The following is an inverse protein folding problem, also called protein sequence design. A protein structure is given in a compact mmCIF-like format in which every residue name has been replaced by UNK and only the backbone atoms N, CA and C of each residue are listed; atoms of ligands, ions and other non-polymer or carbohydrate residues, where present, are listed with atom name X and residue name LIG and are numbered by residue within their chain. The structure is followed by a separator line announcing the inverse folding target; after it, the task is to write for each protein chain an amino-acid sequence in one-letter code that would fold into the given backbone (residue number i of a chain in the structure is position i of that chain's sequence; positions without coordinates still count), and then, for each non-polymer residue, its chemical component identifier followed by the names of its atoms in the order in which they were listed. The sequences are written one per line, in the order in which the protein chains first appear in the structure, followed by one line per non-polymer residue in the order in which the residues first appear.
data_IF_945147806080
#
_entry.id   IF_945147806080
#
_cell.length_a   1.000
_cell.length_b   1.000
_cell.length_c   1.000
_cell.angle_alpha   90.00
_cell.angle_beta   90.00
_cell.angle_gamma   90.00
#
_symmetry.space_group_name_H-M   'P 1'
#
loop_
_entity.id
_entity.type
_entity.pdbx_description
1 polymer ?
#
# COMPACT_ATOMS: atom_id res chain seq x y z
N UNK A 1 43.12 1.20 -17.95
CA UNK A 1 42.14 0.25 -17.05
C UNK A 1 41.65 1.55 -15.50
N UNK A 2 40.43 1.95 -15.77
CA UNK A 2 39.94 2.93 -14.83
C UNK A 2 38.00 3.07 -14.94
N UNK A 3 37.78 2.02 -15.92
CA UNK A 3 36.67 2.41 -16.16
C UNK A 3 35.45 0.93 -14.62
N UNK A 4 36.50 0.55 -14.24
CA UNK A 4 35.50 -0.52 -13.61
C UNK A 4 35.03 -0.43 -11.69
N UNK A 5 36.34 0.51 -11.71
CA UNK A 5 36.55 1.38 -10.02
C UNK A 5 35.37 2.69 -10.35
N UNK A 6 35.10 3.15 -11.52
CA UNK A 6 33.66 4.41 -11.50
C UNK A 6 32.41 3.15 -11.52
N UNK A 7 32.38 2.42 -11.80
CA UNK A 7 31.03 1.68 -12.17
C UNK A 7 31.03 1.17 -10.77
N UNK A 8 31.57 0.38 -9.82
CA UNK A 8 31.50 -0.03 -8.49
C UNK A 8 31.63 0.94 -7.63
N UNK A 9 32.32 1.99 -7.77
CA UNK A 9 31.53 3.01 -6.73
C UNK A 9 30.42 3.58 -6.71
N UNK A 10 30.16 3.63 -8.14
CA UNK A 10 28.15 4.33 -8.61
C UNK A 10 27.46 3.48 -7.97
N UNK A 11 27.36 2.07 -8.28
CA UNK A 11 26.55 0.86 -7.80
C UNK A 11 26.65 0.88 -5.84
N UNK A 12 27.79 0.81 -5.14
CA UNK A 12 27.88 0.98 -3.90
C UNK A 12 27.26 2.61 -3.50
N UNK A 13 27.17 3.80 -4.47
CA UNK A 13 27.10 4.75 -3.35
C UNK A 13 25.62 5.04 -3.86
N UNK A 14 24.81 4.49 -5.16
CA UNK A 14 23.40 4.07 -5.24
C UNK A 14 22.89 3.16 -4.54
N UNK A 15 22.93 2.04 -4.00
CA UNK A 15 22.61 1.38 -2.42
C UNK A 15 22.86 2.06 -1.37
N UNK A 16 23.98 2.61 -0.91
CA UNK A 16 23.62 3.41 0.57
C UNK A 16 22.62 4.26 0.36
N UNK A 17 22.35 5.21 -0.88
CA UNK A 17 21.43 6.57 -0.97
C UNK A 17 20.46 5.89 -1.01
N UNK A 18 19.64 4.84 -1.47
CA UNK A 18 18.58 4.19 -1.68
C UNK A 18 18.46 3.51 -0.02
N UNK A 19 19.27 3.32 0.70
CA UNK A 19 18.54 2.47 1.55
C UNK A 19 19.08 3.73 2.43
N UNK A 20 19.31 5.19 2.61
CA UNK A 20 19.32 6.53 3.03
C UNK A 20 17.69 6.53 3.10
N UNK A 21 17.41 6.85 1.15
CA UNK A 21 15.94 7.38 0.97
C UNK A 21 15.01 6.51 1.82
N UNK A 22 15.47 5.15 1.86
CA UNK A 22 14.30 3.92 2.17
C UNK A 22 13.86 4.29 3.36
N UNK A 23 14.34 5.17 4.31
CA UNK A 23 14.24 5.27 5.56
C UNK A 23 13.71 6.43 6.06
N UNK A 24 13.68 7.44 4.63
CA UNK A 24 13.04 8.87 4.57
C UNK A 24 11.21 8.36 4.05
N UNK A 25 11.18 7.32 2.95
CA UNK A 25 9.37 6.98 2.25
C UNK A 25 9.29 6.23 3.33
N UNK A 26 7.73 6.73 3.94
CA UNK A 26 7.27 6.27 4.65
C UNK A 26 6.49 4.98 4.24
N UNK A 27 6.53 4.83 2.74
CA UNK A 27 5.95 3.66 2.22
C UNK A 27 6.81 2.30 2.26
N UNK A 28 7.63 2.40 2.30
CA UNK A 28 8.68 1.07 2.06
C UNK A 28 8.75 0.82 4.07
N UNK A 29 8.62 1.51 4.34
CA UNK A 29 8.66 1.29 6.42
C UNK A 29 7.19 0.70 6.76
N UNK A 30 5.95 1.29 6.09
CA UNK A 30 4.93 0.54 6.41
C UNK A 30 4.97 -0.83 5.83
N UNK A 31 5.16 -0.74 4.35
CA UNK A 31 5.34 -2.36 3.70
C UNK A 31 6.38 -3.51 4.60
N UNK A 32 6.91 -2.85 5.08
CA UNK A 32 7.97 -3.75 6.06
C UNK A 32 7.10 -4.00 7.20
N UNK A 33 6.65 -3.10 8.03
CA UNK A 33 5.89 -3.28 9.43
C UNK A 33 4.69 -4.31 9.22
N UNK A 34 4.38 -4.02 7.54
CA UNK A 34 3.07 -5.21 7.22
C UNK A 34 3.80 -6.61 7.10
N UNK A 35 4.73 -6.66 6.88
CA UNK A 35 5.10 -8.40 5.99
C UNK A 35 5.65 -8.36 7.49
N UNK A 36 6.26 -8.04 8.38
CA UNK A 36 6.48 -7.88 10.14
C UNK A 36 5.79 -8.87 10.87
N UNK A 37 4.00 -7.82 10.62
CA UNK A 37 2.85 -8.45 11.30
C UNK A 37 2.30 -9.81 10.57
N UNK A 38 2.35 -10.19 9.26
CA UNK A 38 1.96 -11.42 8.55
C UNK A 38 3.32 -12.10 9.31
N UNK A 39 4.47 -12.23 9.47
CA UNK A 39 5.45 -13.44 9.88
C UNK A 39 4.89 -13.61 11.08
N UNK A 40 4.28 -12.67 11.47
CA UNK A 40 4.08 -13.05 13.22
C UNK A 40 2.76 -14.08 13.07
N UNK A 41 2.19 -13.40 12.46
CA UNK A 41 0.61 -13.80 12.73
C UNK A 41 0.75 -16.09 12.02
N UNK A 42 1.77 -15.57 11.16
CA UNK A 42 1.95 -16.97 10.39
C UNK A 42 2.66 -18.21 11.51
N UNK A 43 3.57 -17.04 12.61
CA UNK A 43 4.60 -18.00 13.67
C UNK A 43 3.36 -18.48 14.88
N UNK A 44 2.30 -17.27 15.10
CA UNK A 44 1.21 -18.04 15.83
C UNK A 44 0.43 -19.22 15.46
N UNK A 45 0.35 -19.25 14.02
CA UNK A 45 -1.01 -20.09 13.61
C UNK A 45 0.08 -21.44 13.56
N UNK A 46 1.13 -21.83 13.43
CA UNK A 46 2.24 -22.47 13.22
C UNK A 46 2.01 -22.94 15.10
N UNK A 47 2.65 -22.34 16.38
CA UNK A 47 2.10 -22.41 17.45
C UNK A 47 1.03 -23.22 18.01
N UNK A 48 -0.05 -22.59 17.60
CA UNK A 48 -1.59 -23.11 17.56
C UNK A 48 -1.61 -24.19 17.23
N UNK A 49 -1.25 -24.41 15.36
CA UNK A 49 -0.91 -26.34 15.42
C UNK A 49 -0.23 -27.06 16.33
N UNK A 50 0.97 -26.72 16.64
CA UNK A 50 1.46 -27.45 17.81
C UNK A 50 0.81 -27.79 19.25
N UNK A 51 0.30 -26.61 19.21
CA UNK A 51 -0.52 -26.70 20.55
C UNK A 51 -1.68 -27.57 20.70
N UNK A 52 -1.99 -27.64 19.53
CA UNK A 52 -3.42 -28.51 18.77
C UNK A 52 -3.50 -30.23 18.93
N UNK A 53 -1.86 -30.10 18.57
CA UNK A 53 -1.09 -31.53 18.35
C UNK A 53 -0.60 -32.06 19.37
N UNK A 54 -0.23 -31.32 20.33
CA UNK A 54 -0.12 -31.98 21.74
C UNK A 54 -1.12 -32.61 22.52
N UNK A 55 -2.42 -31.76 22.32
CA UNK A 55 -3.66 -31.62 23.15
C UNK A 55 -4.37 -33.26 22.53
N UNK A 56 -3.97 -33.36 21.19
CA UNK A 56 -4.77 -34.21 20.47
C UNK A 56 -3.77 -35.35 20.97
N UNK A 57 -2.37 -35.73 20.92
CA UNK A 57 -1.74 -36.79 21.52
C UNK A 57 -2.30 -36.68 23.18
N UNK A 58 -2.40 -36.12 24.02
CA UNK A 58 -2.54 -36.09 25.38
C UNK A 58 -4.15 -36.93 25.24
N UNK A 59 -5.07 -36.45 24.25
CA UNK A 59 -6.25 -37.26 24.16
C UNK A 59 -6.16 -38.41 24.21
N UNK A 60 -5.82 -38.51 23.43
CA UNK A 60 -5.32 -40.31 22.55
C UNK A 60 -4.80 -41.37 23.96
N UNK A 61 -3.94 -40.57 24.64
CA UNK A 61 -3.19 -41.55 25.40
C UNK A 61 -4.25 -41.76 26.54
N UNK A 62 -5.31 -40.47 26.93
CA UNK A 62 -6.18 -40.68 27.94
C UNK A 62 -7.38 -41.63 27.58
N UNK A 63 -7.87 -41.56 26.46
CA UNK A 63 -8.58 -42.49 25.80
C UNK A 63 -7.83 -44.26 25.75
N UNK A 64 -6.51 -44.41 25.86
CA UNK A 64 -6.09 -45.61 25.80
C UNK A 64 -6.32 -46.43 27.27
N UNK A 65 -5.79 -45.13 28.18
CA UNK A 65 -6.11 -45.37 29.40
C UNK A 65 -7.31 -45.51 30.38
N UNK A 66 -8.13 -44.54 30.02
CA UNK A 66 -9.75 -44.78 29.97
C UNK A 66 -9.81 -46.02 29.59
N UNK A 67 -10.06 -47.08 28.75
CA UNK A 67 -10.02 -48.25 27.89
C UNK A 67 -9.41 -49.31 28.74
N UNK A 68 -8.32 -48.94 29.30
CA UNK A 68 -7.51 -49.96 30.10
C UNK A 68 -8.13 -50.15 31.65
N UNK A 69 -8.62 -48.64 31.92
CA UNK A 69 -9.29 -48.63 33.45
C UNK A 69 -10.96 -49.31 33.22
N UNK A 70 -11.51 -49.38 32.47
CA UNK A 70 -12.79 -50.06 32.07
C UNK A 70 -12.48 -51.51 32.12
N UNK A 71 -11.70 -51.56 31.17
CA UNK A 71 -11.19 -53.70 31.09
C UNK A 71 -11.08 -53.94 32.72
N UNK A 72 -10.12 -53.13 33.55
CA UNK A 72 -10.01 -53.85 35.10
C UNK A 72 -11.00 -53.73 35.81
N UNK A 73 -12.33 -52.71 35.39
CA UNK A 73 -13.38 -52.77 36.35
C UNK A 73 -14.23 -54.24 35.81
N UNK A 74 -14.27 -54.22 34.41
CA UNK A 74 -14.60 -55.80 34.37
C UNK A 74 -14.13 -57.14 34.78
N UNK A 75 -12.85 -56.86 34.70
CA UNK A 75 -11.61 -58.16 35.44
C UNK A 75 -11.98 -58.35 36.75
N UNK A 76 -12.16 -56.73 37.68
CA UNK A 76 -12.24 -57.31 39.11
C UNK A 76 -14.04 -57.86 38.90
N UNK A 77 -14.90 -57.40 38.43
CA UNK A 77 -16.24 -57.42 38.32
C UNK A 77 -16.10 -59.41 38.45
N UNK A 78 -15.93 -59.74 36.98
CA UNK A 78 -16.10 -61.26 36.96
C UNK A 78 -15.06 -62.13 38.16
N UNK A 79 -13.61 -61.61 38.56
CA UNK A 79 -13.14 -62.00 39.94
C UNK A 79 -13.95 -62.43 40.88
N UNK A 80 -15.11 -61.26 41.10
CA UNK A 80 -16.14 -61.32 42.44
C UNK A 80 -17.18 -62.55 41.87
N UNK A 81 -17.52 -62.61 40.89
CA UNK A 81 -18.19 -63.56 40.31
C UNK A 81 -18.34 -64.81 40.44
N UNK A 82 -16.43 -65.20 40.18
CA UNK A 82 -15.99 -66.44 40.63
C UNK A 82 -15.63 -66.87 41.95
N UNK A 83 -16.14 -65.66 42.68
CA UNK A 83 -15.32 -65.89 44.38
C UNK A 83 -13.95 -65.67 44.49
N UNK A 84 -13.17 -65.12 43.50
CA UNK A 84 -11.98 -64.80 43.46
C UNK A 84 -11.45 -63.75 44.15
N UNK A 85 -11.88 -63.27 45.42
CA UNK A 85 -11.50 -61.91 45.73
C UNK A 85 -9.98 -61.60 45.98
N UNK A 86 -8.88 -62.03 46.01
CA UNK A 86 -7.65 -61.29 45.67
C UNK A 86 -7.16 -60.91 44.47
N UNK A 87 -8.03 -61.71 43.46
CA UNK A 87 -7.77 -61.56 42.25
C UNK A 87 -8.02 -59.96 41.65
N UNK A 88 -9.92 -59.57 42.43
CA UNK A 88 -10.14 -58.76 42.29
C UNK A 88 -9.69 -57.15 42.95
N UNK A 89 -9.51 -57.45 44.17
CA UNK A 89 -8.65 -56.43 44.94
C UNK A 89 -7.53 -56.11 44.15
N UNK A 90 -6.67 -57.13 43.68
CA UNK A 90 -5.56 -56.73 42.86
C UNK A 90 -5.95 -55.69 41.53
N UNK A 91 -7.30 -56.32 40.42
CA UNK A 91 -7.41 -55.41 39.54
C UNK A 91 -7.89 -53.95 39.94
N UNK A 92 -8.93 -54.20 41.08
CA UNK A 92 -8.92 -52.54 41.87
C UNK A 92 -7.67 -51.85 42.19
N UNK A 93 -6.89 -52.46 42.77
CA UNK A 93 -5.36 -51.39 42.82
C UNK A 93 -4.96 -50.93 41.72
N UNK A 94 -4.72 -51.60 40.62
CA UNK A 94 -4.14 -51.85 39.20
C UNK A 94 -5.06 -50.26 38.60
N UNK A 95 -6.58 -50.52 39.23
CA UNK A 95 -7.12 -49.08 38.33
C UNK A 95 -7.22 -48.16 39.15
N UNK A 96 -7.15 -48.55 40.24
CA UNK A 96 -6.85 -47.29 41.50
C UNK A 96 -5.49 -46.42 40.69
N UNK A 97 -4.41 -47.09 40.50
CA UNK A 97 -3.10 -46.24 39.77
C UNK A 97 -3.26 -45.51 38.60
N UNK A 98 -4.06 -46.58 37.53
CA UNK A 98 -4.71 -45.62 36.68
C UNK A 98 -5.07 -44.45 36.32
N UNK A 99 -6.42 -44.19 37.67
CA UNK A 99 -7.01 -43.30 37.96
C UNK A 99 -6.25 -41.64 38.57
N UNK A 100 -5.33 -42.15 38.94
CA UNK A 100 -4.09 -40.99 39.21
C UNK A 100 -3.35 -40.75 38.08
N UNK A 101 -3.46 -41.32 37.26
CA UNK A 101 -2.77 -41.14 36.05
C UNK A 101 -3.62 -40.38 35.09
N UNK A 102 -5.04 -41.00 34.91
CA UNK A 102 -5.82 -40.16 34.17
C UNK A 102 -5.75 -38.77 34.50
N UNK A 103 -6.18 -38.24 35.92
CA UNK A 103 -6.55 -37.37 36.21
C UNK A 103 -5.51 -36.39 36.01
N UNK A 104 -3.82 -36.78 35.96
CA UNK A 104 -3.04 -35.97 35.68
C UNK A 104 -2.87 -35.41 34.23
N UNK A 105 -3.25 -36.42 33.68
CA UNK A 105 -3.69 -36.36 32.03
C UNK A 105 -4.96 -35.23 31.81
N UNK A 106 -5.79 -35.07 32.51
CA UNK A 106 -6.88 -34.41 32.51
C UNK A 106 -6.84 -32.76 32.47
N UNK A 107 -5.76 -33.14 33.87
CA UNK A 107 -5.67 -31.42 33.97
C UNK A 107 -4.57 -30.87 32.93
N UNK A 108 -3.61 -31.60 32.38
CA UNK A 108 -2.37 -30.98 31.37
C UNK A 108 -3.56 -31.13 29.94
N UNK A 109 -4.54 -32.01 29.72
CA UNK A 109 -5.09 -31.25 28.42
C UNK A 109 -6.10 -30.00 28.93
N UNK A 110 -6.72 -29.83 29.95
CA UNK A 110 -7.28 -28.36 30.65
C UNK A 110 -6.29 -27.31 30.05
N UNK A 111 -5.36 -27.26 30.52
CA UNK A 111 -4.26 -26.11 30.58
C UNK A 111 -4.33 -26.05 29.37
N UNK A 112 -3.63 -27.07 28.54
CA UNK A 112 -3.72 -27.25 26.72
C UNK A 112 -5.19 -26.04 25.98
N UNK A 113 -6.13 -27.25 26.33
CA UNK A 113 -6.94 -26.20 26.36
C UNK A 113 -7.31 -24.85 26.09
N UNK A 114 -7.02 -23.93 27.45
CA UNK A 114 -7.32 -22.79 27.67
C UNK A 114 -6.09 -22.56 26.96
N UNK A 115 -5.16 -22.63 26.85
CA UNK A 115 -3.73 -22.04 25.91
C UNK A 115 -4.38 -21.78 24.40
N UNK A 116 -4.77 -22.66 24.34
CA UNK A 116 -5.34 -23.25 22.69
C UNK A 116 -6.33 -21.94 22.48
N UNK A 117 -7.23 -21.71 23.66
CA UNK A 117 -8.34 -20.79 23.28
C UNK A 117 -7.49 -19.37 23.16
N UNK A 118 -7.28 -18.93 24.13
CA UNK A 118 -6.53 -17.56 24.57
C UNK A 118 -5.56 -17.54 23.00
N UNK A 119 -4.49 -18.77 22.01
CA UNK A 119 -3.95 -18.18 21.22
C UNK A 119 -5.13 -17.84 19.79
N UNK A 120 -5.95 -18.40 19.99
CA UNK A 120 -7.53 -18.54 18.99
C UNK A 120 -7.71 -17.26 18.88
N UNK A 121 -7.94 -16.62 20.42
CA UNK A 121 -8.32 -15.25 20.62
C UNK A 121 -7.23 -14.42 20.14
N UNK A 122 -5.87 -14.81 20.30
CA UNK A 122 -5.73 -13.75 19.81
C UNK A 122 -5.04 -13.65 18.34
N UNK A 123 -5.32 -14.78 17.83
CA UNK A 123 -5.28 -14.95 16.12
C UNK A 123 -5.89 -13.91 15.39
N UNK A 124 -7.63 -14.09 15.91
CA UNK A 124 -8.61 -13.13 15.85
C UNK A 124 -8.26 -11.61 15.63
N UNK A 125 -7.72 -11.13 16.90
CA UNK A 125 -6.86 -10.22 17.24
C UNK A 125 -6.26 -9.31 16.43
N UNK A 126 -5.24 -10.63 16.03
CA UNK A 126 -4.06 -10.05 14.96
C UNK A 126 -4.28 -10.05 13.93
N UNK A 127 -5.30 -10.35 13.44
CA UNK A 127 -5.62 -11.00 11.75
C UNK A 127 -6.72 -9.66 11.61
N UNK A 128 -7.15 -9.02 12.89
CA UNK A 128 -8.25 -7.90 12.38
C UNK A 128 -7.75 -6.26 12.67
N UNK A 129 -6.28 -6.49 13.75
CA UNK A 129 -5.20 -5.91 13.22
C UNK A 129 -4.73 -5.43 12.03
N UNK A 130 -3.93 -6.58 11.50
CA UNK A 130 -3.60 -6.57 10.31
C UNK A 130 -4.35 -5.93 9.25
N UNK A 131 -5.49 -6.54 9.00
CA UNK A 131 -6.53 -6.30 8.20
C UNK A 131 -6.78 -4.41 8.88
N UNK A 132 -6.74 -3.57 9.64
CA UNK A 132 -7.02 -2.46 9.64
C UNK A 132 -5.74 -1.75 9.49
N UNK A 133 -4.17 -1.92 9.77
CA UNK A 133 -2.88 -1.70 9.43
C UNK A 133 -3.19 -1.62 7.88
N UNK A 134 -3.61 -2.70 7.09
CA UNK A 134 -3.56 -2.89 5.18
C UNK A 134 -4.55 -1.55 4.95
N UNK A 135 -5.52 -1.36 5.60
CA UNK A 135 -6.28 -0.39 5.21
C UNK A 135 -5.60 1.15 5.28
N UNK A 136 -4.97 1.48 6.27
CA UNK A 136 -4.74 2.54 6.61
C UNK A 136 -3.12 2.69 6.35
N UNK A 137 -2.21 2.12 5.67
CA UNK A 137 -0.99 1.46 4.70
C UNK A 137 -1.47 2.38 3.36
N UNK A 138 -2.61 1.74 2.70
CA UNK A 138 -2.87 2.09 1.55
C UNK A 138 -3.33 3.81 1.62
N UNK A 139 -4.36 3.90 2.47
CA UNK A 139 -4.20 5.19 3.13
C UNK A 139 -3.36 6.22 2.82
N UNK A 140 -2.23 5.94 4.05
CA UNK A 140 -1.37 7.00 3.83
C UNK A 140 -0.53 6.86 2.78
N UNK A 141 0.13 5.85 1.98
CA UNK A 141 0.46 5.90 0.50
C UNK A 141 -0.53 6.38 -0.23
N UNK A 142 -1.72 6.87 -0.33
CA UNK A 142 -2.11 7.54 -1.59
C UNK A 142 -2.23 8.99 -0.98
N UNK A 143 -1.98 9.54 0.17
CA UNK A 143 -2.42 11.04 1.10
C UNK A 143 -0.68 11.00 0.59
N UNK A 144 0.08 10.13 0.89
CA UNK A 144 1.77 10.33 0.23
C UNK A 144 1.80 10.79 -0.67
N UNK A 145 1.37 10.43 -1.82
CA UNK A 145 1.03 10.63 -3.14
C UNK A 145 0.67 11.84 -3.96
N UNK A 146 -0.76 11.83 -3.18
CA UNK A 146 -1.00 12.87 -3.47
C UNK A 146 -0.69 13.76 -3.15
N UNK A 147 -0.04 14.60 -2.03
CA UNK A 147 0.92 15.35 -1.31
C UNK A 147 1.94 15.73 -1.79
N UNK A 148 2.50 14.80 -2.86
CA UNK A 148 4.01 14.55 -3.34
C UNK A 148 3.79 15.35 -4.83
N UNK A 149 2.12 15.23 -5.19
CA UNK A 149 2.07 15.94 -6.56
C UNK A 149 1.64 17.12 -6.30
N UNK A 150 1.26 17.51 -5.33
CA UNK A 150 0.52 18.87 -4.87
C UNK A 150 1.81 19.54 -4.60
N UNK A 151 3.16 19.47 -4.42
CA UNK A 151 4.37 19.98 -3.69
C UNK A 151 5.17 20.15 -5.04
N UNK A 152 4.80 19.32 -6.06
CA UNK A 152 5.47 19.33 -7.66
C UNK A 152 5.08 20.60 -8.45
N UNK A 153 3.28 19.99 -8.17
CA UNK A 153 2.78 21.60 -8.97
C UNK A 153 3.11 23.06 -8.11
N UNK A 154 3.12 23.00 -7.53
CA UNK A 154 3.57 24.04 -6.53
C UNK A 154 4.90 24.80 -6.71
N UNK A 155 5.51 23.84 -6.71
CA UNK A 155 6.69 24.43 -7.35
C UNK A 155 7.07 24.63 -8.93
N UNK A 156 6.49 23.90 -10.03
CA UNK A 156 5.74 24.49 -11.13
C UNK A 156 5.82 25.29 -11.15
N UNK A 157 4.22 25.90 -10.30
CA UNK A 157 3.74 26.97 -10.61
C UNK A 157 4.70 28.75 -10.60
N UNK A 158 4.95 28.47 -9.13
CA UNK A 158 6.21 29.47 -8.66
C UNK A 158 7.21 29.49 -9.69
N UNK A 159 7.90 28.19 -10.25
CA UNK A 159 8.98 28.67 -11.57
C UNK A 159 8.06 29.43 -12.27
N UNK A 160 6.80 28.88 -12.98
CA UNK A 160 5.99 29.59 -13.69
C UNK A 160 6.04 31.13 -13.48
N UNK A 161 5.72 31.53 -12.16
CA UNK A 161 5.73 32.53 -11.30
C UNK A 161 6.90 33.62 -11.51
N UNK A 162 8.54 33.29 -11.42
CA UNK A 162 9.74 33.57 -11.81
C UNK A 162 10.13 34.20 -13.15
N UNK A 163 9.17 33.09 -14.24
CA UNK A 163 9.74 33.05 -15.66
C UNK A 163 8.71 34.36 -16.28
N UNK A 164 7.37 34.42 -15.72
CA UNK A 164 6.44 35.85 -15.88
C UNK A 164 7.05 37.02 -15.10
N UNK A 165 7.56 36.87 -14.08
CA UNK A 165 7.94 38.12 -13.45
C UNK A 165 9.21 38.15 -14.28
N UNK A 166 10.25 37.91 -14.83
CA UNK A 166 11.18 38.21 -15.18
C UNK A 166 10.91 38.80 -16.80
N UNK A 167 9.29 38.10 -17.76
CA UNK A 167 9.45 38.49 -19.17
C UNK A 167 8.37 40.13 -18.79
N UNK A 168 7.95 40.05 -18.00
CA UNK A 168 7.13 41.66 -17.36
C UNK A 168 7.94 42.45 -17.37
N UNK A 169 9.41 42.32 -16.63
CA UNK A 169 10.58 43.43 -16.53
C UNK A 169 10.98 43.59 -17.80
N UNK A 170 10.90 43.05 -18.62
CA UNK A 170 11.69 42.56 -20.23
C UNK A 170 11.20 43.66 -21.52
N UNK A 171 9.64 43.42 -20.87
CA UNK A 171 8.45 43.96 -21.73
C UNK A 171 8.44 45.73 -21.08
N UNK A 172 8.60 45.91 -20.02
CA UNK A 172 8.68 47.09 -19.56
C UNK A 172 9.46 48.34 -19.99
N UNK A 173 11.03 47.63 -20.02
CA UNK A 173 12.32 47.73 -20.99
C UNK A 173 11.82 48.40 -22.17
N UNK A 174 11.30 47.31 -22.68
CA UNK A 174 11.10 47.86 -24.09
C UNK A 174 9.79 48.53 -24.67
N UNK A 175 8.65 49.29 -23.62
CA UNK A 175 7.97 50.41 -23.70
C UNK A 175 8.85 51.54 -22.76
N UNK A 176 9.86 51.64 -22.74
CA UNK A 176 10.71 52.90 -21.97
C UNK A 176 11.05 53.05 -22.74
N UNK A 177 11.43 52.12 -23.73
CA UNK A 177 13.11 52.49 -24.57
C UNK A 177 12.27 53.37 -26.04
N UNK A 178 11.10 52.41 -26.37
CA UNK A 178 10.00 52.66 -27.32
C UNK A 178 9.60 54.47 -26.83
N UNK A 179 9.56 54.87 -25.46
CA UNK A 179 8.74 55.96 -25.47
C UNK A 179 9.85 56.62 -25.40
N UNK A 180 11.49 56.46 -25.02
CA UNK A 180 12.51 57.26 -25.30
C UNK A 180 12.63 57.83 -26.72
N UNK A 181 11.95 56.49 -27.44
CA UNK A 181 12.52 56.81 -29.02
C UNK A 181 11.71 57.76 -29.25
N UNK A 182 10.46 57.59 -29.51
CA UNK A 182 9.44 58.82 -29.22
C UNK A 182 9.76 60.07 -28.96
N UNK A 183 10.25 60.44 -27.83
CA UNK A 183 10.21 61.34 -27.25
C UNK A 183 11.90 62.25 -28.01
N UNK A 184 12.71 61.43 -28.20
CA UNK A 184 13.65 61.55 -29.39
C UNK A 184 13.08 62.28 -30.87
N UNK A 185 12.31 61.53 -31.08
CA UNK A 185 11.85 61.77 -32.75
C UNK A 185 10.96 62.98 -32.32
N UNK A 186 10.07 63.31 -31.26
CA UNK A 186 9.60 64.23 -31.06
C UNK A 186 10.21 65.76 -30.65
N UNK A 187 11.24 65.59 -30.26
CA UNK A 187 12.24 66.35 -29.82
C UNK A 187 13.21 67.14 -30.78
N UNK A 188 13.47 65.62 -31.99
CA UNK A 188 13.82 65.72 -33.63
C UNK A 188 12.75 67.00 -34.41
N UNK A 189 12.10 66.51 -34.09
CA UNK A 189 10.34 67.67 -34.87
C UNK A 189 10.09 68.68 -34.44
N UNK A 190 10.56 69.10 -33.49
CA UNK A 190 10.88 70.09 -32.81
C UNK A 190 12.03 71.00 -33.13
N UNK A 191 12.63 70.30 -33.01
CA UNK A 191 14.08 71.70 -33.76
C UNK A 191 14.33 71.27 -35.03
N UNK A 192 12.91 70.34 -35.98
CA UNK A 192 12.64 70.94 -37.25
C UNK A 192 12.52 71.68 -37.54
N UNK A 193 10.98 72.02 -36.44
CA UNK A 193 10.26 73.25 -36.96
C UNK A 193 10.24 74.32 -36.34
N UNK A 194 11.58 74.78 -35.23
CA UNK A 194 12.26 75.49 -34.79
C UNK A 194 13.27 76.46 -35.57
N UNK A 195 13.72 75.53 -36.84
CA UNK A 195 14.52 76.34 -37.39
C UNK A 195 15.73 76.41 -37.70
N UNK A 196 16.66 75.06 -36.93
CA UNK A 196 17.58 74.71 -36.79
C UNK A 196 18.41 73.90 -37.79
N UNK A 197 17.59 73.14 -37.85
CA UNK A 197 18.51 72.25 -39.30
C UNK A 197 17.53 72.28 -40.61
N UNK A 198 18.37 72.93 -41.80
CA UNK A 198 17.93 72.48 -43.09
C UNK A 198 17.90 71.33 -43.65
N UNK A 199 17.06 70.60 -43.85
CA UNK A 199 16.41 69.39 -44.68
C UNK A 199 17.12 69.37 -46.18
N UNK A 200 18.07 68.77 -46.36
CA UNK A 200 18.07 68.41 -47.81
C UNK A 200 17.89 67.17 -48.37
N UNK A 201 16.35 66.09 -47.53
CA UNK A 201 16.53 64.80 -48.43
C UNK A 201 15.04 64.73 -47.95
N UNK A 202 14.24 65.48 -48.67
CA UNK A 202 12.43 65.61 -48.88
C UNK A 202 12.29 65.60 -50.19
N UNK A 203 11.98 64.77 -51.34
CA UNK A 203 11.56 64.59 -52.59
C UNK A 203 9.94 63.47 -52.25
N UNK A 204 8.88 64.00 -53.13
CA UNK A 204 7.40 63.96 -52.20
C UNK A 204 6.43 62.54 -51.97
N UNK A 205 5.68 62.51 -51.33
CA UNK A 205 4.77 61.41 -50.84
C UNK A 205 3.89 61.08 -52.25
N UNK A 206 3.22 59.95 -52.27
CA UNK A 206 2.02 59.39 -52.93
C UNK A 206 1.84 57.91 -52.67
N UNK A 207 0.80 56.86 -51.65
CA UNK A 207 -0.40 57.05 -51.88
C UNK A 207 -0.71 56.48 -50.57
N UNK A 208 -2.02 56.73 -50.16
CA UNK A 208 -2.59 56.12 -48.94
C UNK A 208 -3.85 55.35 -49.35
N UNK A 209 -3.61 54.11 -48.83
CA UNK A 209 -4.97 53.63 -48.61
C UNK A 209 -6.15 52.84 -49.84
N UNK A 210 -5.85 51.71 -49.94
CA UNK A 210 -7.43 50.90 -49.71
C UNK A 210 -7.05 49.42 -49.28
N UNK A 211 -8.32 49.43 -48.74
CA UNK A 211 -8.98 47.93 -47.95
C UNK A 211 -7.81 47.07 -46.86
N UNK A 212 -9.14 47.28 -45.93
CA UNK A 212 -9.41 46.01 -44.93
C UNK A 212 -10.44 44.65 -45.66
N UNK A 213 -10.06 43.68 -45.30
CA UNK A 213 -11.02 42.29 -44.81
C UNK A 213 -10.23 41.69 -43.90
N UNK A 214 -10.96 40.78 -43.09
CA UNK A 214 -11.50 40.21 -42.46
C UNK A 214 -11.50 38.81 -42.14
N UNK A 215 -11.66 38.18 -41.22
CA UNK A 215 -11.76 37.46 -40.19
C UNK A 215 -11.98 35.91 -40.67
N UNK A 216 -11.47 34.93 -39.82
CA UNK A 216 -12.37 34.00 -39.49
C UNK A 216 -11.73 32.94 -38.65
N UNK A 217 -11.54 32.57 -37.44
CA UNK A 217 -11.48 31.40 -36.82
C UNK A 217 -12.76 30.56 -36.55
N UNK A 218 -12.92 29.67 -36.71
CA UNK A 218 -14.04 28.35 -36.87
C UNK A 218 -13.93 26.55 -37.60
N UNK A 219 -13.21 26.77 -38.44
CA UNK A 219 -13.20 25.23 -38.98
C UNK A 219 -12.17 24.46 -38.21
N UNK A 220 -12.40 23.38 -37.74
CA UNK A 220 -11.50 22.52 -37.56
C UNK A 220 -10.98 22.18 -35.73
N UNK A 221 -11.87 22.80 -35.19
CA UNK A 221 -11.87 22.70 -33.75
C UNK A 221 -13.38 20.80 -33.88
N UNK A 222 -13.85 20.62 -35.10
CA UNK A 222 -14.43 19.83 -35.23
C UNK A 222 -14.03 18.36 -35.65
N UNK A 223 -12.46 18.20 -36.11
CA UNK A 223 -11.78 17.64 -36.14
C UNK A 223 -11.27 16.16 -35.19
N UNK A 224 -11.36 17.15 -34.02
CA UNK A 224 -11.12 16.37 -32.65
C UNK A 224 -12.31 15.69 -32.10
N UNK A 225 -13.60 15.31 -32.57
CA UNK A 225 -14.56 14.95 -31.86
C UNK A 225 -14.77 13.29 -32.29
N UNK A 226 -14.47 13.00 -33.36
CA UNK A 226 -15.11 11.76 -33.98
C UNK A 226 -14.14 10.44 -33.67
N UNK A 227 -12.31 10.85 -33.94
CA UNK A 227 -11.25 9.50 -33.46
C UNK A 227 -11.58 9.03 -32.09
N UNK A 228 -12.53 9.22 -31.06
CA UNK A 228 -12.63 9.38 -29.57
C UNK A 228 -14.07 8.71 -29.43
N UNK A 229 -14.57 7.74 -30.17
CA UNK A 229 -15.81 6.95 -29.61
C UNK A 229 -15.54 5.05 -30.12
N UNK A 230 -15.07 4.71 -30.59
CA UNK A 230 -14.88 3.43 -30.73
C UNK A 230 -13.57 2.54 -30.01
N UNK A 231 -13.43 2.84 -28.97
CA UNK A 231 -12.57 1.50 -27.83
C UNK A 231 -13.70 1.70 -27.16
N UNK A 232 -14.48 1.31 -26.97
CA UNK A 232 -14.88 -0.13 -25.90
C UNK A 232 -16.27 -1.10 -26.38
N UNK A 233 -16.45 -2.23 -26.09
CA UNK A 233 -15.93 -3.01 -25.04
C UNK A 233 -16.08 -4.64 -25.61
N UNK A 234 -15.31 -5.58 -24.91
CA UNK A 234 -15.40 -6.95 -25.89
C UNK A 234 -15.27 -7.76 -24.28
N UNK A 235 -16.40 -8.65 -24.39
CA UNK A 235 -16.75 -9.54 -23.31
C UNK A 235 -17.11 -9.64 -22.43
N UNK A 236 -17.97 -10.47 -21.94
CA UNK A 236 -18.51 -11.73 -22.08
C UNK A 236 -18.17 -12.76 -21.06
N UNK A 237 -20.04 -13.42 -20.72
CA UNK A 237 -19.96 -14.76 -20.34
C UNK A 237 -20.16 -14.76 -18.58
N UNK A 238 -21.12 -15.29 -17.52
CA UNK A 238 -21.72 -15.85 -16.73
C UNK A 238 -21.02 -17.28 -16.46
N UNK A 239 -20.67 -17.81 -15.56
CA UNK A 239 -21.76 -18.04 -14.27
C UNK A 239 -21.57 -19.04 -12.92
N UNK A 240 -22.58 -19.17 -12.32
CA UNK A 240 -23.15 -20.07 -11.11
C UNK A 240 -22.47 -20.04 -9.76
N UNK A 241 -22.91 -20.49 -8.71
CA UNK A 241 -22.33 -20.65 -6.89
C UNK A 241 -22.88 -22.19 -6.93
N UNK A 242 -23.65 -23.32 -6.27
CA UNK A 242 -23.30 -22.84 -4.76
C UNK A 242 -22.66 -24.00 -3.23
N UNK A 243 -22.19 -23.37 -2.06
CA UNK A 243 -21.97 -24.26 -1.00
C UNK A 243 -22.99 -24.82 -0.12
N UNK A 244 -23.65 -25.56 -0.38
CA UNK A 244 -24.71 -26.33 0.45
C UNK A 244 -24.58 -27.96 1.46
N UNK A 245 -23.14 -27.82 1.82
CA UNK A 245 -22.71 -29.19 2.47
C UNK A 245 -21.91 -28.63 4.03
N UNK A 246 -22.75 -27.75 4.92
CA UNK A 246 -22.31 -27.57 6.19
C UNK A 246 -23.72 -27.73 7.25
N UNK A 247 -24.54 -29.19 6.61
CA UNK A 247 -25.60 -29.48 7.58
C UNK A 247 -25.57 -30.92 7.87
N UNK A 248 -24.14 -31.59 7.58
CA UNK A 248 -24.58 -33.04 8.53
C UNK A 248 -23.94 -32.94 9.84
N UNK A 249 -24.85 -33.21 10.37
CA UNK A 249 -24.56 -33.94 12.16
C UNK A 249 -24.93 -32.97 13.31
N UNK A 250 -25.36 -31.52 13.07
CA UNK A 250 -26.37 -30.99 13.98
C UNK A 250 -27.53 -31.50 15.16
#
# INVERSE_FOLDING_TARGET
MSDNTARMRTIFRTKTSRALDRMEDPRDMLDDSYDQQVRMLQQLRQGLAEVATAKKRIELQGQEMGARYLRLAEQAQQALDQGQEDLARMALQRRSVLERQVAALREQYAALEKQQANLQENERRITERIAAFRIEKETIKATYTASQAQVRVNEAVAGLGSQLNDAGATLDRAKDKVAQMQARAAATDDLLRSGALRDLTAAPDEDLDWQLASGASRADIERQLKAMKDSAAASGATPKGPDAWLSIGS
#
